data_IF_114855260121
#
_entry.id   IF_114855260121
#
_cell.length_a   1.000
_cell.length_b   1.000
_cell.length_c   1.000
_cell.angle_alpha   90.00
_cell.angle_beta   90.00
_cell.angle_gamma   90.00
#
_symmetry.space_group_name_H-M   'P 1'
#
loop_
_entity.id
_entity.type
_entity.pdbx_description
1 polymer ?
#
# COMPACT_ATOMS: atom_id res chain seq x y z
N UNK A 1 -18.77 13.71 9.01
CA UNK A 1 -17.70 14.03 7.81
C UNK A 1 -17.80 15.58 7.30
N UNK A 2 -19.03 16.37 6.95
CA UNK A 2 -19.11 17.32 6.81
C UNK A 2 -18.99 18.51 8.12
N UNK A 3 -19.26 18.17 9.07
CA UNK A 3 -18.93 18.49 10.53
C UNK A 3 -17.50 18.60 10.69
N UNK A 4 -16.63 17.93 9.87
CA UNK A 4 -15.17 17.94 10.27
C UNK A 4 -14.02 18.52 9.36
N UNK A 5 -14.76 18.68 8.13
CA UNK A 5 -13.85 19.28 7.03
C UNK A 5 -13.14 20.27 7.40
N UNK A 6 -14.05 21.80 8.01
CA UNK A 6 -13.77 23.19 7.26
C UNK A 6 -11.98 23.43 7.55
N UNK A 7 -11.92 22.80 9.34
CA UNK A 7 -10.69 23.15 9.64
C UNK A 7 -9.58 22.82 8.87
N UNK A 8 -9.39 21.26 8.69
CA UNK A 8 -8.19 20.78 8.10
C UNK A 8 -8.17 21.62 6.38
N UNK A 9 -9.00 21.92 5.89
CA UNK A 9 -9.55 22.37 4.55
C UNK A 9 -9.16 23.81 4.58
N UNK A 10 -9.70 24.66 5.57
CA UNK A 10 -8.89 26.00 5.58
C UNK A 10 -7.67 26.07 5.80
N UNK A 11 -6.97 25.26 6.40
CA UNK A 11 -5.89 25.33 6.92
C UNK A 11 -4.63 24.90 5.41
N UNK A 12 -5.23 23.41 4.45
CA UNK A 12 -4.95 23.00 3.31
C UNK A 12 -5.03 24.38 2.25
N UNK A 13 -5.58 24.98 2.57
CA UNK A 13 -6.23 25.87 1.43
C UNK A 13 -4.68 27.20 1.43
N UNK A 14 -4.59 27.62 3.14
CA UNK A 14 -3.91 28.49 3.30
C UNK A 14 -2.34 27.90 2.79
N UNK A 15 -1.92 26.85 3.25
CA UNK A 15 -0.88 26.08 2.30
C UNK A 15 -0.33 26.49 1.36
N UNK A 16 -1.76 25.67 0.33
CA UNK A 16 -1.66 26.42 -1.13
C UNK A 16 -1.80 27.76 -1.53
N UNK A 17 -2.09 28.64 -0.99
CA UNK A 17 -2.12 29.67 -1.39
C UNK A 17 -0.55 30.14 -1.04
N UNK A 18 0.04 29.57 0.16
CA UNK A 18 1.70 30.04 0.24
C UNK A 18 2.65 29.77 -0.78
N UNK A 19 1.89 28.59 -1.25
CA UNK A 19 2.95 27.58 -2.20
C UNK A 19 2.67 28.33 -3.81
N UNK A 20 1.43 29.63 -3.52
CA UNK A 20 2.02 30.47 -5.22
C UNK A 20 3.18 30.71 -5.30
N UNK A 21 3.55 31.06 -7.09
CA UNK A 21 4.85 31.37 -7.45
C UNK A 21 4.71 32.74 -7.50
N UNK A 22 4.47 33.20 -5.94
CA UNK A 22 4.66 35.02 -5.78
C UNK A 22 6.05 35.10 -5.53
N UNK A 23 7.36 35.46 -6.40
CA UNK A 23 8.44 35.11 -5.59
C UNK A 23 8.90 34.61 -4.42
N UNK A 24 9.72 33.25 -4.90
CA UNK A 24 10.06 31.54 -4.16
C UNK A 24 10.70 32.48 -2.77
N UNK A 25 10.17 32.97 -1.78
CA UNK A 25 10.57 33.25 -0.36
C UNK A 25 10.23 31.92 0.13
N UNK A 26 11.72 30.78 0.44
CA UNK A 26 11.82 29.40 0.54
C UNK A 26 11.07 29.34 1.83
N UNK A 27 11.12 30.31 3.02
CA UNK A 27 10.41 30.39 4.16
C UNK A 27 8.50 30.22 3.57
N UNK A 28 8.06 30.52 2.47
CA UNK A 28 6.84 30.85 2.46
C UNK A 28 6.42 29.18 2.33
N UNK A 29 7.43 28.80 1.45
CA UNK A 29 7.16 27.13 1.15
C UNK A 29 7.17 26.37 2.28
N UNK A 30 7.86 26.21 2.70
CA UNK A 30 8.44 25.30 3.69
C UNK A 30 7.06 25.04 4.85
N UNK A 31 6.36 26.70 5.38
CA UNK A 31 5.44 27.00 5.88
C UNK A 31 3.57 26.59 5.08
N UNK A 32 3.91 26.56 3.98
CA UNK A 32 3.17 26.11 3.11
C UNK A 32 2.92 24.72 2.84
N UNK A 33 3.88 23.69 3.18
CA UNK A 33 4.00 22.62 2.46
C UNK A 33 3.95 22.04 4.14
N UNK A 34 4.31 22.62 5.44
CA UNK A 34 4.27 22.32 6.67
C UNK A 34 2.32 22.46 7.09
N UNK A 35 1.77 23.60 6.70
CA UNK A 35 0.05 23.70 6.38
C UNK A 35 -0.59 22.54 5.69
N UNK A 36 0.07 22.03 4.58
CA UNK A 36 -0.88 21.05 3.92
C UNK A 36 -0.70 19.70 4.63
N UNK A 37 0.55 19.39 5.24
CA UNK A 37 0.51 17.96 5.97
C UNK A 37 0.08 18.02 7.32
N UNK A 38 0.19 19.08 7.84
CA UNK A 38 -1.07 19.36 9.26
C UNK A 38 -2.33 19.33 8.61
N UNK A 39 -2.94 19.86 7.55
CA UNK A 39 -4.18 19.49 7.32
C UNK A 39 -4.26 17.81 7.15
N UNK A 40 -3.66 17.39 6.12
CA UNK A 40 -3.87 15.93 6.42
C UNK A 40 -3.94 15.22 7.12
N UNK A 41 -3.32 15.34 8.12
CA UNK A 41 -3.38 14.64 9.75
C UNK A 41 -3.80 15.30 10.52
N UNK A 42 -4.62 16.72 10.73
CA UNK A 42 -5.70 17.17 11.10
C UNK A 42 -7.06 16.39 10.96
N UNK A 43 -7.20 15.92 9.47
CA UNK A 43 -8.15 15.44 9.07
C UNK A 43 -8.86 13.83 9.44
N UNK A 44 -8.04 13.10 9.69
CA UNK A 44 -8.55 11.63 10.48
C UNK A 44 -8.60 12.02 11.83
N UNK A 45 -8.12 12.69 12.38
CA UNK A 45 -7.93 12.92 14.05
C UNK A 45 -9.21 14.20 14.55
N UNK A 46 -9.71 15.16 13.40
CA UNK A 46 -10.60 15.61 13.60
C UNK A 46 -12.03 15.15 13.30
N UNK A 47 -11.72 14.41 12.65
CA UNK A 47 -12.99 12.64 11.90
C UNK A 47 -13.24 11.98 13.37
N UNK A 48 -12.30 11.55 13.89
CA UNK A 48 -12.34 10.91 14.76
C UNK A 48 -13.25 11.26 16.14
N UNK A 49 -12.40 12.52 16.32
CA UNK A 49 -12.86 13.61 17.80
C UNK A 49 -14.63 13.81 17.45
N UNK A 50 -15.22 14.26 15.87
CA UNK A 50 -16.31 14.44 15.77
C UNK A 50 -17.36 13.44 15.87
N UNK A 51 -16.82 12.01 15.64
CA UNK A 51 -17.44 10.51 15.35
C UNK A 51 -17.39 10.53 17.02
N UNK A 52 -16.84 11.00 17.71
CA UNK A 52 -16.84 10.59 19.22
C UNK A 52 -17.90 11.70 20.07
N UNK A 53 -18.34 12.47 19.64
CA UNK A 53 -19.20 13.37 20.02
C UNK A 53 -20.74 12.53 21.09
N UNK A 54 -21.14 13.40 21.85
CA UNK A 54 -22.03 12.53 22.53
C UNK A 54 -23.33 13.11 21.08
N UNK A 55 -23.76 11.82 21.47
CA UNK A 55 -25.52 11.81 20.02
C UNK A 55 -24.26 11.82 18.53
N UNK A 56 -22.97 11.02 18.42
CA UNK A 56 -21.65 11.24 17.04
C UNK A 56 -22.56 10.12 16.50
N UNK A 57 -21.90 9.59 15.71
CA UNK A 57 -21.73 8.35 14.81
C UNK A 57 -21.43 7.55 15.54
N UNK A 58 -20.28 7.24 16.54
CA UNK A 58 -19.75 5.74 17.22
C UNK A 58 -21.33 6.07 18.62
N UNK A 59 -22.25 6.51 18.83
CA UNK A 59 -22.86 6.16 19.57
C UNK A 59 -24.09 5.48 18.89
N UNK A 60 -24.75 6.92 17.47
CA UNK A 60 -25.85 6.68 16.88
C UNK A 60 -26.03 5.20 15.91
N UNK A 61 -24.73 5.61 15.41
CA UNK A 61 -24.87 4.71 14.36
C UNK A 61 -23.82 3.05 14.62
N UNK A 62 -22.70 2.92 15.60
CA UNK A 62 -21.55 2.23 15.66
C UNK A 62 -22.63 1.63 17.02
N UNK A 63 -23.29 2.12 18.34
CA UNK A 63 -23.45 1.80 19.64
C UNK A 63 -22.30 1.28 20.65
N UNK A 64 -21.17 2.31 19.91
CA UNK A 64 -19.43 2.44 21.14
C UNK A 64 -20.38 2.77 22.43
N UNK A 65 -19.92 1.86 23.28
CA UNK A 65 -19.99 2.15 24.75
C UNK A 65 -19.59 3.82 25.17
N UNK A 66 -20.43 4.36 25.70
CA UNK A 66 -19.58 5.95 26.26
C UNK A 66 -18.29 5.90 27.31
N UNK A 67 -18.15 5.42 27.66
CA UNK A 67 -16.96 5.34 28.33
C UNK A 67 -15.64 5.48 27.49
N UNK A 68 -15.39 4.50 26.51
CA UNK A 68 -13.83 4.31 25.54
C UNK A 68 -14.01 5.62 25.06
N UNK A 69 -15.40 6.38 24.17
CA UNK A 69 -15.71 7.57 23.57
C UNK A 69 -15.43 8.63 24.45
N UNK A 70 -15.79 8.47 25.88
CA UNK A 70 -15.15 9.55 26.13
C UNK A 70 -13.43 9.61 26.86
N UNK A 71 -13.21 8.64 26.98
CA UNK A 71 -11.64 8.54 27.04
C UNK A 71 -10.96 8.98 25.91
N UNK A 72 -11.09 8.46 24.70
CA UNK A 72 -10.71 8.89 23.09
C UNK A 72 -10.76 10.25 23.20
N UNK A 73 -11.73 10.61 22.70
CA UNK A 73 -11.91 12.45 22.99
C UNK A 73 -11.60 13.11 24.09
N UNK A 74 -11.05 12.53 25.37
CA UNK A 74 -10.55 13.22 26.02
C UNK A 74 -8.72 13.63 25.50
N UNK A 75 -8.47 12.08 25.26
CA UNK A 75 -6.88 12.52 24.87
C UNK A 75 -6.24 12.88 23.22
N UNK A 76 -7.72 13.19 22.57
CA UNK A 76 -7.41 13.75 21.75
C UNK A 76 -7.56 15.29 21.65
N UNK A 77 -8.22 15.77 23.07
CA UNK A 77 -8.01 17.37 23.23
C UNK A 77 -6.60 17.84 22.94
N UNK A 78 -5.87 17.32 23.58
CA UNK A 78 -3.94 17.29 24.51
C UNK A 78 -3.34 16.54 22.89
N UNK A 79 -3.44 15.58 22.45
CA UNK A 79 -2.41 15.58 20.64
C UNK A 79 -2.89 16.43 19.74
N UNK A 80 -4.25 16.65 19.50
CA UNK A 80 -4.23 17.79 18.20
C UNK A 80 -3.38 18.80 18.35
N UNK A 81 -3.65 20.02 19.30
CA UNK A 81 -2.51 20.60 19.61
C UNK A 81 -0.90 20.39 19.73
N UNK A 82 -0.86 19.33 19.80
CA UNK A 82 0.77 18.96 20.14
C UNK A 82 1.36 18.61 18.54
N UNK A 83 0.78 17.49 18.09
CA UNK A 83 0.96 17.01 16.68
C UNK A 83 0.59 18.08 15.61
N UNK A 84 -0.17 18.74 15.66
CA UNK A 84 -0.35 19.68 14.48
C UNK A 84 0.83 20.60 14.48
N UNK A 85 0.98 21.02 15.37
CA UNK A 85 2.44 22.34 15.01
C UNK A 85 3.45 22.04 14.97
N UNK A 86 3.97 20.20 15.58
CA UNK A 86 5.23 19.67 15.48
C UNK A 86 4.91 18.90 13.47
N UNK A 87 4.33 18.94 13.55
CA UNK A 87 4.26 18.37 12.03
C UNK A 87 4.69 19.53 11.10
N UNK A 88 3.82 20.26 11.15
CA UNK A 88 4.39 22.10 10.64
C UNK A 88 5.33 22.01 10.25
N UNK A 89 5.86 21.96 11.50
CA UNK A 89 7.51 22.33 12.12
C UNK A 89 8.74 21.38 11.54
N UNK A 90 8.26 19.68 11.76
CA UNK A 90 9.02 19.41 10.85
C UNK A 90 8.87 18.97 9.20
N UNK A 91 8.29 19.66 8.85
CA UNK A 91 8.49 19.66 7.32
C UNK A 91 8.34 20.53 7.08
N UNK A 92 8.31 22.24 7.83
CA UNK A 92 8.95 23.43 7.29
C UNK A 92 10.29 23.50 7.29
N UNK A 93 11.23 22.72 8.75
CA UNK A 93 12.60 22.73 8.80
C UNK A 93 13.53 22.02 7.77
N UNK A 94 12.54 20.59 7.71
CA UNK A 94 13.16 19.95 6.48
C UNK A 94 13.64 20.52 5.47
N UNK A 95 12.46 21.86 4.92
CA UNK A 95 12.84 22.54 3.62
C UNK A 95 14.12 23.78 3.88
N UNK A 96 14.81 23.42 4.39
CA UNK A 96 15.57 24.57 5.18
C UNK A 96 16.66 23.42 5.57
N UNK A 97 16.87 22.30 5.33
CA UNK A 97 17.58 21.43 6.24
C UNK A 97 19.46 21.77 5.42
N UNK A 98 19.73 22.87 4.62
CA UNK A 98 20.84 23.03 3.92
C UNK A 98 22.11 23.31 5.20
N UNK A 99 21.16 24.31 6.08
CA UNK A 99 22.22 24.77 7.60
C UNK A 99 21.98 23.52 8.32
N UNK A 100 23.52 23.08 9.31
CA UNK A 100 23.45 22.57 10.09
C UNK A 100 22.40 22.77 11.76
N UNK A 101 22.38 23.92 11.72
CA UNK A 101 21.38 24.76 12.74
C UNK A 101 20.07 24.15 12.60
N UNK A 102 19.38 24.66 11.56
CA UNK A 102 17.86 24.32 10.92
C UNK A 102 17.44 22.63 11.03
N UNK A 103 18.85 21.18 10.30
CA UNK A 103 18.82 20.17 10.80
C UNK A 103 18.40 19.46 11.85
N UNK A 104 19.31 20.36 13.41
CA UNK A 104 18.61 19.68 14.36
C UNK A 104 17.68 20.40 15.14
N UNK A 105 17.14 21.37 14.42
CA UNK A 105 15.44 22.01 14.92
C UNK A 105 14.63 21.02 14.28
N UNK A 106 14.52 20.54 12.60
CA UNK A 106 13.51 19.41 12.18
C UNK A 106 13.78 18.54 13.23
N UNK A 107 15.15 17.46 13.52
CA UNK A 107 14.74 16.95 14.51
C UNK A 107 14.49 16.76 15.90
N UNK A 108 14.51 17.67 16.25
CA UNK A 108 13.31 18.10 17.37
C UNK A 108 12.09 17.71 17.57
N UNK A 109 11.70 18.54 16.53
CA UNK A 109 10.24 18.91 16.54
C UNK A 109 10.13 17.27 15.96
N UNK A 110 10.87 16.32 15.20
CA UNK A 110 10.19 14.98 14.97
C UNK A 110 10.27 14.46 16.31
N UNK A 111 11.13 14.31 16.91
CA UNK A 111 11.31 13.62 18.40
C UNK A 111 10.19 14.24 19.27
N UNK A 112 9.68 15.50 19.13
CA UNK A 112 8.54 15.75 20.35
C UNK A 112 7.60 15.25 19.70
N UNK A 113 7.33 15.27 18.45
CA UNK A 113 5.91 14.53 17.33
C UNK A 113 5.86 12.87 18.09
N UNK A 114 7.28 12.33 17.64
CA UNK A 114 6.89 10.90 17.94
C UNK A 114 6.77 10.47 19.47
N UNK A 115 7.34 11.42 20.25
CA UNK A 115 6.61 11.33 21.85
C UNK A 115 5.56 11.25 22.06
N UNK A 116 4.87 12.41 20.79
CA UNK A 116 3.15 12.90 21.48
C UNK A 116 2.53 11.50 20.54
N UNK A 117 2.65 10.75 19.64
CA UNK A 117 2.22 9.33 19.05
C UNK A 117 2.69 8.40 20.22
N UNK A 118 3.87 8.00 20.81
CA UNK A 118 3.93 7.08 21.16
C UNK A 118 3.12 7.05 22.75
N UNK A 119 3.39 8.36 22.78
CA UNK A 119 2.14 8.36 24.30
C UNK A 119 0.69 8.28 24.24
N UNK A 120 0.33 8.88 22.59
CA UNK A 120 -1.01 8.29 22.46
C UNK A 120 -1.88 7.09 22.44
N UNK A 121 -0.72 6.30 21.67
CA UNK A 121 -0.60 5.00 21.83
C UNK A 121 -0.40 4.38 22.38
N UNK A 122 0.47 4.35 23.79
CA UNK A 122 0.79 4.08 24.57
C UNK A 122 -0.43 3.75 25.57
N UNK A 123 -1.56 5.50 25.49
CA UNK A 123 -2.98 5.14 26.85
C UNK A 123 -3.50 5.10 25.83
N UNK A 124 -3.90 4.67 24.30
CA UNK A 124 -5.02 4.03 23.23
C UNK A 124 -4.69 2.43 23.93
N UNK A 125 -4.18 2.49 23.87
CA UNK A 125 -3.34 0.21 23.27
C UNK A 125 -2.97 0.05 25.19
N UNK A 126 -3.25 1.05 25.92
CA UNK A 126 -3.48 0.18 27.29
C UNK A 126 -4.05 -0.97 27.43
N UNK A 127 -3.67 -1.91 28.14
CA UNK A 127 -4.49 -3.46 28.18
C UNK A 127 -5.45 -3.33 29.38
N UNK A 128 -4.96 -2.62 29.99
CA UNK A 128 -6.14 -2.65 31.30
C UNK A 128 -7.36 -1.09 30.99
N UNK A 129 -7.20 -0.83 29.79
CA UNK A 129 -7.64 0.29 29.32
C UNK A 129 -9.02 0.36 28.58
N UNK A 130 -10.15 1.61 28.76
CA UNK A 130 -11.42 1.14 28.26
C UNK A 130 -11.33 0.61 27.04
N UNK A 131 -10.70 1.16 25.94
CA UNK A 131 -11.10 0.76 24.81
C UNK A 131 -10.57 -0.70 24.89
N UNK A 132 -9.18 -1.40 25.27
CA UNK A 132 -8.83 -2.75 25.42
C UNK A 132 -9.60 -3.59 25.87
N UNK A 133 -9.90 -3.30 26.82
CA UNK A 133 -11.12 -4.31 27.94
C UNK A 133 -12.33 -4.32 27.21
N UNK A 134 -12.89 -3.19 25.98
CA UNK A 134 -13.85 -3.18 25.67
C UNK A 134 -14.15 -4.37 24.05
N UNK A 135 -13.11 -4.04 23.83
CA UNK A 135 -12.42 -4.86 22.31
C UNK A 135 -12.28 -5.97 22.77
N UNK A 136 -10.86 -6.45 23.57
CA UNK A 136 -11.21 -7.97 24.13
C UNK A 136 -11.93 -8.46 25.12
N UNK A 137 -12.89 -7.49 26.21
CA UNK A 137 -13.75 -8.60 26.55
C UNK A 137 -15.11 -9.32 26.29
N UNK A 138 -14.98 -9.01 24.89
CA UNK A 138 -15.52 -10.21 23.85
C UNK A 138 -15.71 -11.40 23.92
N UNK A 139 -14.50 -11.81 23.82
CA UNK A 139 -13.41 -12.71 23.78
C UNK A 139 -12.45 -12.84 24.95
N UNK A 140 -12.89 -13.35 26.27
CA UNK A 140 -11.77 -13.10 27.07
C UNK A 140 -10.52 -14.36 27.18
N UNK A 141 -9.07 -13.82 27.37
CA UNK A 141 -8.33 -14.72 27.56
C UNK A 141 -7.84 -15.91 26.05
N UNK A 142 -8.55 -14.58 25.00
CA UNK A 142 -8.33 -14.88 23.38
C UNK A 142 -6.64 -14.66 23.12
N UNK A 143 -5.82 -15.01 22.24
CA UNK A 143 -4.55 -14.91 21.33
C UNK A 143 -4.79 -14.02 21.45
N UNK A 144 -5.23 -12.83 21.30
CA UNK A 144 -4.87 -11.19 21.43
C UNK A 144 -4.24 -10.53 22.64
N UNK A 145 -4.95 -11.38 23.95
CA UNK A 145 -4.76 -11.18 24.99
C UNK A 145 -3.89 -11.34 26.07
N UNK A 146 -3.39 -12.65 25.40
CA UNK A 146 -2.19 -13.88 25.67
C UNK A 146 -1.23 -12.67 25.14
N UNK A 147 -1.02 -12.57 24.10
CA UNK A 147 -0.34 -11.37 23.33
C UNK A 147 0.30 -10.11 23.38
N UNK A 148 -0.12 -9.66 24.60
CA UNK A 148 -0.45 -8.08 25.31
C UNK A 148 0.78 -8.13 26.14
N UNK A 149 1.77 -8.81 26.28
CA UNK A 149 3.12 -8.26 26.37
C UNK A 149 4.01 -7.99 25.21
N UNK A 150 3.43 -8.27 23.93
CA UNK A 150 4.76 -8.18 23.21
C UNK A 150 4.00 -6.87 22.35
N UNK A 151 2.69 -7.35 21.87
CA UNK A 151 2.33 -5.72 21.55
C UNK A 151 2.11 -4.76 21.99
N UNK A 152 1.96 -4.94 23.27
CA UNK A 152 2.14 -3.90 23.87
C UNK A 152 3.32 -3.11 23.42
N UNK A 153 4.79 -3.26 24.21
CA UNK A 153 5.85 -2.61 24.33
C UNK A 153 6.12 -2.63 22.53
N UNK A 154 5.48 -3.44 21.65
CA UNK A 154 6.20 -2.80 20.31
C UNK A 154 5.61 -1.55 19.68
N UNK A 155 4.25 -1.39 20.23
CA UNK A 155 3.32 -0.67 19.67
C UNK A 155 4.42 1.24 20.31
N UNK A 156 4.82 1.02 21.24
CA UNK A 156 5.80 2.16 21.79
C UNK A 156 6.98 1.93 21.50
N UNK A 157 7.84 1.05 21.04
CA UNK A 157 8.84 0.71 20.93
C UNK A 157 8.92 1.86 19.26
N UNK A 158 8.00 1.29 18.28
CA UNK A 158 7.86 1.50 17.18
C UNK A 158 8.56 3.32 16.85
N UNK A 159 7.66 4.25 17.53
CA UNK A 159 7.89 5.36 17.47
C UNK A 159 9.17 5.99 18.15
N UNK A 160 9.67 5.13 19.49
CA UNK A 160 10.98 5.23 20.40
C UNK A 160 12.09 4.86 19.05
N UNK A 161 11.94 4.18 18.26
CA UNK A 161 13.29 3.17 17.46
C UNK A 161 13.10 4.40 16.20
N UNK A 162 12.24 4.97 16.01
CA UNK A 162 12.26 5.99 15.03
C UNK A 162 12.87 7.37 15.20
N UNK A 163 12.34 7.46 16.62
CA UNK A 163 13.47 8.74 16.84
C UNK A 163 14.67 8.50 17.17
N UNK A 164 15.25 7.42 18.02
CA UNK A 164 16.73 6.91 17.70
C UNK A 164 17.20 6.80 16.44
N UNK A 165 16.57 6.55 15.63
CA UNK A 165 16.97 6.34 14.09
C UNK A 165 17.35 7.79 14.16
N UNK A 166 16.42 8.88 14.08
CA UNK A 166 16.98 10.55 13.88
C UNK A 166 17.73 10.51 14.16
N UNK A 167 18.23 10.66 15.39
CA UNK A 167 19.37 10.91 15.89
C UNK A 167 21.11 9.91 15.90
N UNK A 168 20.63 8.62 15.17
CA UNK A 168 21.76 8.18 14.21
C UNK A 168 22.39 8.84 13.56
N UNK A 169 21.53 9.30 12.61
CA UNK A 169 21.74 10.09 11.56
C UNK A 169 20.93 9.92 10.60
N UNK A 170 20.17 8.68 10.42
CA UNK A 170 18.86 8.33 9.46
C UNK A 170 18.11 9.19 9.52
N UNK A 171 17.94 10.40 10.01
CA UNK A 171 16.86 10.93 10.00
C UNK A 171 15.78 11.04 8.76
N UNK A 172 16.55 11.00 7.23
CA UNK A 172 15.85 10.97 6.33
C UNK A 172 15.15 9.69 6.09
N UNK A 173 15.27 8.37 6.41
CA UNK A 173 14.53 7.24 6.44
C UNK A 173 13.50 7.12 7.49
N UNK A 174 13.62 8.08 9.14
CA UNK A 174 12.64 8.15 9.86
C UNK A 174 11.32 8.88 9.01
N UNK A 175 11.66 9.95 8.35
CA UNK A 175 10.64 11.17 8.05
C UNK A 175 10.34 10.55 6.91
N UNK A 176 10.75 9.32 5.48
CA UNK A 176 9.94 8.31 5.00
C UNK A 176 8.92 7.80 5.77
N UNK A 177 9.10 7.22 6.94
CA UNK A 177 8.28 6.07 7.84
C UNK A 177 7.22 6.94 8.12
N UNK A 178 7.10 8.21 8.84
CA UNK A 178 6.20 9.21 8.84
C UNK A 178 4.93 9.28 8.12
N UNK A 179 5.86 9.85 6.91
CA UNK A 179 5.14 10.06 5.53
C UNK A 179 4.12 8.89 4.89
N UNK A 180 4.64 7.56 5.16
CA UNK A 180 4.18 6.72 4.81
C UNK A 180 2.78 6.29 5.42
N UNK A 181 3.37 6.07 6.72
CA UNK A 181 1.98 6.01 8.07
C UNK A 181 1.29 6.92 7.89
N UNK A 182 1.37 8.61 7.23
CA UNK A 182 0.68 9.52 7.36
C UNK A 182 -0.46 9.26 6.04
N UNK A 183 0.00 8.93 4.81
CA UNK A 183 -0.60 8.21 3.85
C UNK A 183 -1.37 7.20 4.19
N UNK A 184 -0.92 5.84 4.75
CA UNK A 184 -1.86 4.88 5.06
C UNK A 184 -2.64 5.30 5.44
N UNK A 185 -2.74 6.14 6.91
CA UNK A 185 -4.01 6.52 7.55
C UNK A 185 -4.99 7.32 6.59
N UNK A 186 -4.42 8.29 5.92
CA UNK A 186 -5.55 9.17 4.92
C UNK A 186 -6.44 7.72 3.86
N UNK A 187 -5.75 6.98 3.51
CA UNK A 187 -6.11 5.86 2.40
C UNK A 187 -6.92 5.21 3.22
N UNK A 188 -6.72 4.72 4.67
CA UNK A 188 -7.84 4.07 5.56
C UNK A 188 -9.10 5.05 5.50
N UNK A 189 -9.12 6.08 5.81
CA UNK A 189 -9.68 7.24 6.79
C UNK A 189 -10.80 7.51 5.09
N UNK A 190 -9.94 7.04 3.98
CA UNK A 190 -11.23 7.37 2.50
C UNK A 190 -11.87 6.06 2.39
N UNK A 191 -11.26 5.08 2.65
CA UNK A 191 -12.17 3.74 2.68
C UNK A 191 -13.01 3.35 4.00
N UNK A 192 -13.23 3.96 4.63
CA UNK A 192 -13.80 4.26 6.01
C UNK A 192 -15.29 4.93 5.46
N UNK A 193 -14.60 6.67 5.14
CA UNK A 193 -16.13 7.39 4.44
C UNK A 193 -16.76 6.36 3.39
N UNK A 194 -16.15 5.76 2.12
CA UNK A 194 -16.27 5.17 1.27
C UNK A 194 -17.01 4.17 1.58
N UNK A 195 -16.82 3.44 2.26
CA UNK A 195 -17.61 2.10 2.95
C UNK A 195 -18.77 2.77 3.92
N UNK A 196 -18.50 3.68 4.56
CA UNK A 196 -19.87 4.38 5.16
C UNK A 196 -20.96 4.84 3.84
N UNK A 197 -20.63 5.49 3.20
CA UNK A 197 -21.55 6.21 2.31
C UNK A 197 -22.03 4.80 1.27
N UNK A 198 -21.46 3.96 1.20
CA UNK A 198 -21.99 2.52 0.34
C UNK A 198 -23.22 2.26 1.15
N UNK A 199 -22.73 1.64 2.39
CA UNK A 199 -23.40 1.29 3.48
C UNK A 199 -24.68 1.73 3.54
N UNK A 200 -24.78 3.04 4.03
CA UNK A 200 -25.62 4.52 3.70
C UNK A 200 -26.67 4.26 2.63
N UNK A 201 -25.90 4.37 1.77
CA UNK A 201 -26.98 4.46 -0.03
C UNK A 201 -27.48 2.95 0.36
N UNK A 202 -26.78 1.63 0.52
CA UNK A 202 -27.77 0.59 0.29
C UNK A 202 -28.90 0.40 1.28
N UNK A 203 -29.12 0.86 2.47
CA UNK A 203 -29.79 1.07 3.52
C UNK A 203 -31.38 2.47 2.87
N UNK A 204 -31.00 3.29 1.89
CA UNK A 204 -31.64 4.28 1.75
C UNK A 204 -32.41 3.45 0.81
N UNK A 205 -31.30 2.70 -0.11
CA UNK A 205 -31.92 1.85 -1.41
C UNK A 205 -32.99 1.21 -0.96
N UNK A 206 -32.71 0.21 -0.06
CA UNK A 206 -33.94 -0.95 0.82
C UNK A 206 -34.96 0.08 1.23
N UNK A 207 -35.21 1.18 1.72
CA UNK A 207 -36.04 1.55 2.48
C UNK A 207 -37.08 2.32 1.20
N UNK A 208 -36.37 3.04 -0.30
CA UNK A 208 -37.04 3.42 -1.16
C UNK A 208 -37.90 2.30 -1.59
N UNK A 209 -37.42 0.98 -2.22
CA UNK A 209 -38.38 0.08 -2.45
C UNK A 209 -39.28 -0.42 -1.10
N UNK A 210 -39.07 -0.46 -0.04
CA UNK A 210 -39.75 -0.75 1.05
C UNK A 210 -41.34 -0.36 1.27
N UNK A 211 -40.97 1.19 0.83
CA UNK A 211 -41.77 1.85 0.85
C UNK A 211 -43.05 2.42 -0.72
N UNK A 212 -42.11 2.24 -1.31
CA UNK A 212 -42.93 1.65 -3.12
C UNK A 212 -43.70 0.84 -2.98
N UNK A 213 -43.40 -0.64 -2.27
CA UNK A 213 -44.35 -1.59 -2.28
C UNK A 213 -45.04 -1.41 -1.40
N UNK A 214 -44.87 -0.79 -0.09
CA UNK A 214 -46.24 -0.25 0.41
C UNK A 214 -47.36 0.38 0.26
N UNK A 215 -46.82 1.26 -0.85
CA UNK A 215 -47.38 2.22 -1.77
C UNK A 215 -48.14 1.74 -2.73
N UNK A 216 -47.79 0.77 -3.44
CA UNK A 216 -48.39 0.17 -4.24
C UNK A 216 -49.96 -0.93 -3.87
N UNK A 217 -49.38 -1.40 -2.85
CA UNK A 217 -50.30 -2.52 -1.94
C UNK A 217 -51.57 -1.22 -1.36
N UNK A 218 -51.49 -0.07 -1.28
CA UNK A 218 -52.57 0.84 -0.76
C UNK A 218 -53.01 0.95 -1.95
N UNK A 219 -52.69 1.39 -2.96
CA UNK A 219 -53.06 1.59 -4.31
C UNK A 219 -53.95 0.35 -4.75
N UNK A 220 -53.68 -0.85 -4.91
CA UNK A 220 -54.43 -1.86 -4.99
C UNK A 220 -54.97 -1.90 -3.87
N UNK A 221 -55.39 -1.89 -2.30
CA UNK A 221 -56.40 -2.14 -1.95
C UNK A 221 -57.53 -0.52 -2.10
N UNK A 222 -57.09 0.12 -2.59
CA UNK A 222 -58.10 1.63 -2.59
C UNK A 222 -58.50 0.63 -4.25
N UNK A 223 -57.93 0.44 -5.07
CA UNK A 223 -58.53 0.12 -6.15
C UNK A 223 -59.45 -1.22 -6.20
N UNK A 224 -59.32 -2.31 -5.60
CA UNK A 224 -60.13 -3.12 -4.85
C UNK A 224 -61.20 -2.79 -4.69
N UNK A 225 -61.29 -2.44 -3.54
CA UNK A 225 -61.84 -1.70 -2.73
C UNK A 225 -63.46 -0.68 -3.43
N UNK A 226 -62.70 0.38 -4.43
CA UNK A 226 -63.20 0.89 -5.43
C UNK A 226 -63.81 -0.42 -6.84
N UNK A 227 -63.08 -1.00 -7.09
CA UNK A 227 -63.69 -2.08 -8.03
C UNK A 227 -64.88 -3.38 -7.51
N UNK A 228 -65.14 -3.54 -5.80
CA UNK A 228 -66.07 -3.78 -5.09
C UNK A 228 -67.12 -2.61 -5.05
N UNK A 229 -66.69 -1.53 -4.44
CA UNK A 229 -67.92 -0.34 -4.70
C UNK A 229 -68.92 -0.33 -6.25
N UNK A 230 -68.33 -0.40 -6.96
CA UNK A 230 -68.37 -0.68 -8.34
C UNK A 230 -69.33 -2.04 -8.86
N UNK A 231 -68.81 -2.72 -8.34
CA UNK A 231 -69.82 -3.86 -8.54
C UNK A 231 -70.90 -4.36 -8.06
N UNK A 232 -71.08 -3.60 -6.83
CA UNK A 232 -72.10 -3.43 -5.95
C UNK A 232 -73.26 -2.83 -6.20
N UNK A 233 -72.98 -1.62 -6.82
CA UNK A 233 -74.31 -1.65 -7.76
C UNK A 233 -74.78 -2.40 -9.20
N UNK A 234 -74.29 -3.30 -9.12
CA UNK A 234 -74.63 -4.10 -10.27
C UNK A 234 -74.75 -6.11 -9.97
N UNK A 235 -74.66 -5.99 -8.98
CA UNK A 235 -75.44 -7.57 -8.94
C UNK A 235 -74.77 -7.84 -7.29
N UNK A 236 -75.91 -8.60 -6.50
CA UNK A 236 -75.33 -9.37 -5.31
C UNK A 236 -75.14 -10.76 -5.35
N UNK A 237 -74.20 -10.44 -3.87
CA UNK A 237 -73.73 -12.11 -3.52
C UNK A 237 -74.27 -13.36 -4.62
N UNK A 238 -72.61 -14.08 -4.58
CA UNK A 238 -72.27 -15.67 -3.56
C UNK A 238 -70.74 -15.65 -3.59
N UNK A 239 -70.21 -16.50 -3.20
CA UNK A 239 -69.51 -16.64 -2.07
C UNK A 239 -67.93 -17.29 -2.99
N UNK A 240 -66.66 -16.34 -2.81
CA UNK A 240 -65.76 -17.86 -2.45
C UNK A 240 -64.66 -16.87 -1.92
N UNK A 241 -64.24 -17.26 -0.87
CA UNK A 241 -62.99 -16.83 0.29
C UNK A 241 -61.82 -17.68 -0.65
N UNK A 242 -60.76 -16.86 -1.46
CA UNK A 242 -60.05 -17.48 -1.65
C UNK A 242 -58.77 -17.16 -0.85
N UNK A 243 -57.72 -18.06 -0.24
CA UNK A 243 -57.16 -17.29 0.79
C UNK A 243 -55.55 -16.94 0.02
N UNK A 244 -55.19 -15.67 0.71
CA UNK A 244 -54.33 -14.85 0.22
C UNK A 244 -52.78 -15.56 -0.64
N UNK A 245 -52.54 -16.11 -1.58
CA UNK A 245 -51.74 -16.86 -2.36
C UNK A 245 -50.69 -15.58 -1.91
N UNK A 246 -49.36 -16.32 -1.30
CA UNK A 246 -48.74 -16.09 -0.91
C UNK A 246 -47.45 -16.33 -1.82
N UNK A 247 -47.91 -15.10 -2.92
CA UNK A 247 -46.74 -15.01 -4.05
C UNK A 247 -45.85 -14.32 -3.22
N UNK A 248 -44.55 -14.85 -1.83
CA UNK A 248 -43.74 -14.01 -1.67
C UNK A 248 -42.76 -12.93 -2.88
N UNK A 249 -43.02 -12.31 -2.98
CA UNK A 249 -42.14 -11.26 -3.55
C UNK A 249 -40.73 -11.89 -3.89
N UNK A 250 -39.80 -12.26 -4.44
CA UNK A 250 -39.21 -12.81 -4.44
C UNK A 250 -37.96 -11.34 -4.74
N UNK A 251 -37.80 -10.58 -3.71
CA UNK A 251 -36.87 -9.57 -3.74
C UNK A 251 -35.66 -9.71 -2.47
N UNK A 252 -35.63 -10.81 -1.83
CA UNK A 252 -34.71 -10.91 -0.85
C UNK A 252 -33.09 -11.80 -1.26
N UNK A 253 -32.97 -11.60 -2.77
CA UNK A 253 -31.89 -12.62 -2.86
C UNK A 253 -30.51 -11.41 -3.60
N UNK A 254 -30.62 -9.88 -3.67
CA UNK A 254 -29.84 -8.82 -3.94
C UNK A 254 -29.46 -8.52 -3.03
N UNK A 255 -29.17 -8.84 -1.59
CA UNK A 255 -29.51 -7.89 -0.42
C UNK A 255 -27.54 -8.55 0.38
N UNK A 256 -27.39 -9.72 0.18
CA UNK A 256 -25.93 -10.24 1.00
C UNK A 256 -24.75 -10.25 -0.35
N UNK A 257 -25.33 -11.13 -1.55
CA UNK A 257 -24.24 -10.81 -2.27
C UNK A 257 -23.76 -9.21 -2.72
N UNK A 258 -24.60 -8.16 -2.98
CA UNK A 258 -24.15 -6.95 -3.11
C UNK A 258 -23.22 -6.45 -2.25
N UNK A 259 -23.52 -6.56 -0.82
CA UNK A 259 -22.37 -6.08 0.13
C UNK A 259 -21.73 -7.06 0.32
N UNK A 260 -21.34 -7.79 -0.30
CA UNK A 260 -20.26 -8.64 -0.19
C UNK A 260 -19.26 -8.66 -1.24
N UNK A 261 -19.81 -7.59 -2.57
CA UNK A 261 -19.19 -7.04 -3.60
C UNK A 261 -18.77 -5.49 -3.21
N UNK A 262 -19.44 -5.24 -2.64
CA UNK A 262 -18.98 -3.85 -2.00
C UNK A 262 -17.76 -3.94 -1.11
N UNK A 263 -18.05 -4.47 -0.44
CA UNK A 263 -17.15 -5.10 0.79
C UNK A 263 -15.82 -5.53 0.11
N UNK A 264 -15.53 -7.00 -1.09
CA UNK A 264 -14.55 -6.92 -1.85
C UNK A 264 -14.20 -6.37 -2.34
N UNK A 265 -14.82 -5.14 -3.17
CA UNK A 265 -14.08 -4.30 -4.05
C UNK A 265 -12.98 -3.14 -2.37
N UNK A 266 -13.98 -3.04 -2.31
CA UNK A 266 -12.92 -2.06 -0.61
C UNK A 266 -11.74 -2.85 -0.14
N UNK A 267 -11.79 -4.19 0.02
CA UNK A 267 -10.58 -4.88 0.50
C UNK A 267 -9.61 -5.10 -0.46
N UNK A 268 -9.67 -4.96 -1.72
CA UNK A 268 -8.65 -4.87 -3.12
C UNK A 268 -8.45 -3.30 -2.97
N UNK A 269 -9.42 -2.70 -3.26
CA UNK A 269 -8.60 -0.84 -3.17
C UNK A 269 -7.69 -0.64 -1.69
N UNK A 270 -8.12 -0.98 -0.59
CA UNK A 270 -7.38 -1.42 0.14
C UNK A 270 -5.94 -1.65 0.08
N UNK A 271 -5.41 -3.10 -0.36
CA UNK A 271 -4.83 -3.99 -0.81
C UNK A 271 -3.60 -2.92 -1.85
N UNK A 272 -4.43 -2.48 -2.83
CA UNK A 272 -3.78 -1.69 -3.89
C UNK A 272 -2.79 -0.57 -3.53
N UNK A 273 -3.91 0.20 -2.66
CA UNK A 273 -3.62 1.45 -2.12
C UNK A 273 -2.55 1.07 -0.63
N UNK A 274 -2.18 0.26 -0.12
CA UNK A 274 -1.27 -0.24 0.59
C UNK A 274 0.12 -0.32 -0.02
N UNK A 275 0.00 -1.13 -1.05
CA UNK A 275 1.14 -1.87 -2.06
C UNK A 275 1.72 -0.44 -2.56
N UNK A 276 1.21 0.41 -3.36
CA UNK A 276 1.24 1.37 -3.64
C UNK A 276 2.17 2.69 -2.70
N UNK A 277 1.35 2.79 -1.63
CA UNK A 277 2.31 3.81 -0.63
C UNK A 277 3.30 3.21 0.05
N UNK A 278 3.41 1.42 0.34
CA UNK A 278 4.75 1.34 0.86
C UNK A 278 5.83 0.56 -0.39
N UNK A 279 5.77 0.38 -1.78
CA UNK A 279 6.15 -0.17 -2.80
C UNK A 279 7.18 0.73 -2.51
N UNK A 280 7.78 1.92 -2.62
CA UNK A 280 9.12 2.65 -2.74
C UNK A 280 9.93 2.26 -1.87
N UNK A 281 9.24 2.14 -0.69
CA UNK A 281 10.38 1.55 0.75
C UNK A 281 11.06 0.60 0.50
N UNK A 282 10.14 -0.71 -0.33
CA UNK A 282 10.65 -2.23 -0.55
C UNK A 282 11.80 -2.04 -1.21
N UNK A 283 12.37 -1.41 -2.21
CA UNK A 283 13.68 -1.24 -3.15
C UNK A 283 15.09 -0.35 -2.41
N UNK A 284 14.87 0.22 -1.23
CA UNK A 284 15.33 0.56 -0.28
C UNK A 284 15.88 -0.11 1.06
N UNK A 285 15.26 -1.31 1.00
CA UNK A 285 15.79 -2.39 2.28
C UNK A 285 16.25 -2.98 1.13
N UNK A 286 16.42 -3.11 0.01
CA UNK A 286 17.47 -4.33 -0.73
C UNK A 286 19.07 -3.70 -1.05
N UNK A 287 19.44 -2.14 -0.46
CA UNK A 287 20.67 -1.89 0.03
C UNK A 287 21.25 -2.81 0.92
N UNK A 288 20.43 -2.72 1.89
CA UNK A 288 20.92 -4.06 3.23
C UNK A 288 21.39 -5.47 2.50
N UNK A 289 20.89 -5.85 1.39
CA UNK A 289 21.42 -7.23 0.56
C UNK A 289 22.78 -6.93 0.14
N UNK A 290 22.74 -5.66 -0.40
CA UNK A 290 24.86 -5.45 -0.72
C UNK A 290 25.17 -5.35 0.55
N UNK A 291 25.18 -5.40 1.49
CA UNK A 291 25.98 -5.78 2.94
C UNK A 291 26.27 -7.11 3.01
N UNK A 292 27.49 -7.64 2.02
CA UNK A 292 27.30 -9.02 2.12
C UNK A 292 27.85 -9.34 3.95
N UNK A 293 27.60 -10.02 4.89
CA UNK A 293 28.02 -10.04 6.12
C UNK A 293 29.03 -11.27 6.55
N UNK A 294 29.03 -11.59 5.80
CA UNK A 294 30.09 -12.67 5.05
C UNK A 294 30.40 -12.85 3.61
N UNK A 295 31.83 -12.25 3.61
CA UNK A 295 32.21 -12.74 2.47
C UNK A 295 32.67 -13.87 1.61
N UNK A 296 31.69 -14.41 1.07
CA UNK A 296 31.87 -15.66 0.35
C UNK A 296 33.44 -15.53 -0.52
N UNK A 297 34.94 -16.38 0.04
CA UNK A 297 35.71 -16.42 -0.86
C UNK A 297 35.52 -16.60 -2.58
N UNK A 298 35.82 -15.76 -3.27
CA UNK A 298 35.75 -15.51 -4.24
C UNK A 298 37.19 -16.66 -4.62
N UNK A 299 36.76 -17.90 -5.59
CA UNK A 299 37.78 -18.68 -5.43
C UNK A 299 38.06 -17.99 -6.72
N UNK A 300 38.95 -17.27 -7.20
CA UNK A 300 39.92 -16.90 -8.04
C UNK A 300 40.77 -17.86 -8.54
N UNK A 301 40.41 -19.19 -9.86
CA UNK A 301 40.56 -20.07 -9.88
C UNK A 301 41.99 -19.56 -10.64
N UNK A 302 42.81 -19.51 -10.08
CA UNK A 302 44.55 -19.39 -10.66
C UNK A 302 45.12 -20.03 -11.30
N UNK A 303 45.18 -19.52 -12.29
CA UNK A 303 45.85 -19.43 -13.91
C UNK A 303 45.73 -21.19 -14.25
N UNK A 304 44.96 -21.21 -15.58
CA UNK A 304 45.90 -22.09 -17.17
C UNK A 304 45.92 -21.04 -18.09
N UNK A 305 46.85 -20.56 -17.73
CA UNK A 305 47.79 -19.78 -18.85
C UNK A 305 49.09 -20.09 -18.61
N UNK A 306 50.11 -20.77 -18.89
CA UNK A 306 51.46 -21.22 -18.48
C UNK A 306 51.94 -20.77 -19.99
N UNK A 307 52.86 -20.16 -19.52
CA UNK A 307 53.85 -19.39 -20.52
C UNK A 307 54.98 -19.46 -19.06
N UNK A 308 55.75 -20.42 -18.83
CA UNK A 308 56.80 -20.41 -18.79
C UNK A 308 57.73 -19.58 -19.02
N UNK A 309 58.07 -18.29 -18.61
CA UNK A 309 59.33 -17.16 -19.28
C UNK A 309 60.70 -18.17 -18.79
N UNK A 310 61.43 -18.71 -19.69
CA UNK A 310 62.52 -19.10 -19.58
C UNK A 310 63.22 -18.70 -19.22
N UNK A 311 64.15 -18.21 -18.34
CA UNK A 311 65.28 -17.20 -18.32
C UNK A 311 66.51 -17.87 -18.77
N UNK A 312 67.25 -17.64 -20.08
CA UNK A 312 68.11 -17.80 -20.78
C UNK A 312 69.25 -16.81 -20.00
N UNK A 313 70.06 -17.79 -19.41
CA UNK A 313 71.24 -17.29 -18.58
C UNK A 313 72.23 -17.73 -19.65
N UNK A 314 72.76 -17.10 -20.32
CA UNK A 314 74.07 -16.88 -21.58
C UNK A 314 75.02 -15.75 -20.92
N UNK A 315 76.39 -16.20 -20.60
CA UNK A 315 77.32 -16.09 -20.03
C UNK A 315 78.86 -15.11 -20.76
N UNK A 316 78.81 -14.36 -20.98
CA UNK A 316 79.87 -13.80 -21.40
C UNK A 316 80.97 -13.97 -22.39
N UNK A 317 82.56 -13.82 -22.50
CA UNK A 317 83.19 -12.66 -22.16
C UNK A 317 83.85 -11.64 -23.05
N UNK A 318 84.63 -10.60 -22.76
CA UNK A 318 85.54 -10.07 -23.61
C UNK A 318 85.07 -8.93 -24.50
N UNK A 319 85.32 -7.86 -24.69
CA UNK A 319 86.09 -6.48 -24.40
C UNK A 319 85.85 -5.23 -25.57
N UNK A 320 86.02 -4.06 -24.99
CA UNK A 320 87.19 -3.23 -24.57
C UNK A 320 87.00 -1.77 -23.97
N UNK A 321 87.68 -1.36 -22.85
CA UNK A 321 88.07 -0.14 -23.02
C UNK A 321 87.18 1.44 -23.16
N UNK A 322 87.91 2.17 -22.27
CA UNK A 322 87.76 3.54 -22.67
C UNK A 322 86.66 4.04 -22.99
N UNK A 323 86.41 5.83 -22.06
CA UNK A 323 87.11 6.50 -21.06
C UNK A 323 86.37 7.89 -20.53
N UNK A 324 86.52 8.17 -18.86
CA UNK A 324 86.98 9.29 -19.05
C UNK A 324 85.81 10.94 -19.37
N UNK A 325 85.16 11.05 -18.18
CA UNK A 325 85.86 12.24 -17.46
C UNK A 325 84.76 13.29 -17.25
N UNK A 326 84.59 13.52 -15.54
CA UNK A 326 84.62 14.82 -15.01
C UNK A 326 83.62 15.58 -13.95
N UNK A 327 83.86 15.43 -13.22
CA UNK A 327 82.70 16.28 -12.23
C UNK A 327 82.12 17.43 -12.41
N UNK A 328 81.09 17.49 -11.76
CA UNK A 328 81.24 18.61 -10.95
C UNK A 328 79.63 19.59 -10.68
N UNK A 329 79.48 19.55 -9.28
CA UNK A 329 78.53 20.42 -8.45
C UNK A 329 78.19 21.99 -8.71
N UNK A 330 77.52 22.59 -8.68
CA UNK A 330 77.23 24.45 -8.25
C UNK A 330 76.03 24.67 -9.15
N UNK A 331 75.36 25.17 -7.40
CA UNK A 331 74.53 26.29 -7.50
C UNK A 331 73.88 26.86 -8.26
N UNK A 332 72.04 27.36 -7.61
CA UNK A 332 71.40 28.72 -7.94
C UNK A 332 70.25 29.16 -8.52
N UNK A 333 69.49 29.25 -7.81
CA UNK A 333 68.24 29.86 -7.78
C UNK A 333 67.14 30.60 -8.65
N UNK A 334 66.00 31.03 -8.88
CA UNK A 334 64.92 30.94 -9.40
C UNK A 334 64.14 32.25 -10.14
N UNK A 335 63.67 32.61 -11.33
CA UNK A 335 62.81 33.94 -11.62
C UNK A 335 61.20 33.63 -11.78
N UNK A 336 60.73 34.36 -11.62
CA UNK A 336 58.96 34.43 -11.79
C UNK A 336 58.64 34.99 -12.41
N UNK A 337 57.05 35.38 -12.72
CA UNK A 337 56.15 35.90 -13.38
C UNK A 337 56.48 36.09 -14.58
N UNK A 338 55.17 35.61 -15.51
CA UNK A 338 53.84 37.07 -15.83
C UNK A 338 52.78 36.24 -16.84
N UNK A 339 51.68 36.55 -16.15
CA UNK A 339 50.53 36.62 -16.38
C UNK A 339 49.97 37.58 -17.65
N UNK A 340 48.95 37.50 -18.00
CA UNK A 340 47.44 37.52 -18.11
C UNK A 340 46.52 36.53 -18.96
N UNK A 341 45.71 36.21 -18.09
CA UNK A 341 44.28 35.39 -19.59
C UNK A 341 43.21 36.60 -20.04
N UNK A 342 42.30 36.40 -21.00
CA UNK A 342 41.31 35.56 -20.81
C UNK A 342 41.05 34.50 -21.72
N UNK A 343 39.56 33.67 -21.28
CA UNK A 343 38.48 33.91 -22.33
C UNK A 343 37.99 32.82 -23.09
N UNK A 344 36.92 31.90 -22.69
CA UNK A 344 35.74 30.82 -23.53
C UNK A 344 36.26 29.70 -24.23
N UNK A 345 35.55 29.11 -23.52
CA UNK A 345 34.81 27.88 -24.60
C UNK A 345 34.60 28.23 -25.91
N UNK A 346 33.97 27.05 -27.24
CA UNK A 346 34.03 25.90 -26.50
C UNK A 346 33.75 24.37 -27.87
N UNK A 347 33.13 23.14 -27.30
CA UNK A 347 32.45 22.35 -28.39
C UNK A 347 33.45 21.21 -29.74
N UNK A 348 32.96 19.87 -29.46
CA UNK A 348 32.59 18.71 -29.49
C UNK A 348 33.41 19.01 -31.60
N UNK A 349 34.08 17.54 -31.63
CA UNK A 349 33.63 16.34 -32.48
C UNK A 349 34.80 15.34 -32.77
N UNK A 350 34.54 14.41 -32.49
CA UNK A 350 35.27 13.19 -33.41
C UNK A 350 34.87 11.41 -32.93
N UNK A 351 33.30 11.73 -34.29
CA UNK A 351 32.87 10.23 -34.85
C UNK A 351 34.27 9.30 -35.01
N UNK A 352 34.00 7.84 -34.88
CA UNK A 352 34.05 7.00 -35.83
C UNK A 352 35.51 6.35 -35.64
N UNK A 353 35.53 4.77 -35.37
CA UNK A 353 36.21 3.90 -35.48
C UNK A 353 35.72 2.64 -34.81
N UNK A 354 35.03 2.00 -35.75
CA UNK A 354 34.98 0.40 -36.08
C UNK A 354 35.77 -0.53 -35.62
N UNK A 355 36.07 -1.05 -34.78
CA UNK A 355 36.50 -2.47 -34.83
C UNK A 355 35.99 -3.54 -33.94
N UNK A 356 35.16 -4.33 -34.78
CA UNK A 356 34.28 -5.75 -34.75
C UNK A 356 35.10 -6.40 -34.29
N UNK A 357 35.46 -6.85 -33.06
CA UNK A 357 35.95 -8.36 -32.78
C UNK A 357 34.87 -9.07 -31.50
N UNK A 358 34.65 -10.12 -32.01
CA UNK A 358 33.01 -11.24 -31.73
C UNK A 358 34.17 -11.26 -30.47
N UNK A 359 33.55 -10.84 -29.15
CA UNK A 359 33.27 -11.91 -28.03
C UNK A 359 31.82 -12.04 -28.08
N UNK A 360 31.97 -13.87 -28.43
CA UNK A 360 31.00 -14.73 -28.09
C UNK A 360 31.63 -15.28 -27.28
N UNK A 361 31.07 -14.71 -25.81
CA UNK A 361 31.38 -15.56 -24.27
C UNK A 361 30.34 -14.45 -23.29
N UNK A 362 29.72 -15.15 -22.80
CA UNK A 362 28.97 -14.88 -21.31
C UNK A 362 28.21 -13.67 -20.96
N UNK A 363 26.94 -13.15 -22.08
CA UNK A 363 26.13 -12.75 -20.91
C UNK A 363 25.66 -13.62 -19.67
N UNK A 364 26.33 -13.37 -18.94
CA UNK A 364 25.85 -13.47 -17.60
C UNK A 364 25.01 -12.06 -17.39
N UNK A 365 23.97 -12.28 -17.61
CA UNK A 365 22.65 -11.51 -17.14
C UNK A 365 22.71 -12.03 -15.59
N UNK A 366 22.97 -11.11 -14.70
CA UNK A 366 23.30 -11.57 -13.41
C UNK A 366 21.62 -12.26 -12.86
N UNK A 367 21.36 -13.10 -11.94
CA UNK A 367 20.51 -13.82 -11.83
C UNK A 367 18.91 -13.10 -11.31
N UNK A 368 18.64 -13.35 -11.75
CA UNK A 368 16.86 -12.58 -11.73
C UNK A 368 17.11 -12.26 -10.54
N UNK A 369 17.21 -11.09 -9.50
CA UNK A 369 17.65 -10.90 -8.29
C UNK A 369 15.94 -10.48 -7.87
N UNK A 370 15.24 -11.89 -7.51
CA UNK A 370 13.79 -11.59 -6.37
C UNK A 370 13.42 -10.79 -6.07
N UNK A 371 12.73 -9.79 -5.99
CA UNK A 371 12.91 -8.52 -5.11
C UNK A 371 11.76 -9.18 -3.63
N UNK A 372 11.75 -8.13 -2.51
CA UNK A 372 11.10 -7.54 -1.71
C UNK A 372 9.91 -6.89 -2.39
N UNK A 373 9.91 -6.28 -3.10
CA UNK A 373 8.72 -5.37 -4.05
C UNK A 373 7.79 -6.43 -5.17
N UNK A 374 8.80 -7.14 -5.63
CA UNK A 374 8.04 -8.20 -6.79
C UNK A 374 7.19 -9.40 -5.55
N UNK A 375 7.73 -10.00 -4.63
CA UNK A 375 7.01 -10.87 -3.50
C UNK A 375 5.87 -9.55 -3.21
N UNK A 376 6.09 -8.74 -2.47
CA UNK A 376 4.92 -7.70 -1.84
C UNK A 376 3.84 -8.07 -3.06
N UNK A 377 3.93 -7.70 -4.46
CA UNK A 377 2.97 -7.24 -5.56
C UNK A 377 2.49 -8.99 -5.46
N UNK A 378 3.12 -10.03 -5.65
CA UNK A 378 2.14 -11.30 -5.68
C UNK A 378 1.41 -11.50 -4.46
N UNK A 379 2.17 -11.10 -3.32
CA UNK A 379 1.18 -11.14 -2.64
C UNK A 379 -0.36 -10.58 -2.24
N UNK A 380 -0.10 -9.07 -2.67
CA UNK A 380 -1.67 -8.32 -3.24
C UNK A 380 -2.15 -8.51 -4.41
N UNK A 381 -1.56 -9.30 -5.50
CA UNK A 381 -2.38 -10.31 -6.21
C UNK A 381 -3.19 -11.50 -5.85
N UNK A 382 -2.30 -12.07 -5.02
CA UNK A 382 -2.97 -13.42 -4.30
C UNK A 382 -4.20 -12.72 -3.94
N UNK A 383 -4.35 -11.70 -3.12
CA UNK A 383 -5.29 -11.06 -1.69
C UNK A 383 -6.17 -10.38 -2.75
N UNK A 384 -5.76 -10.24 -4.02
CA UNK A 384 -6.62 -9.41 -5.03
C UNK A 384 -7.41 -10.68 -5.71
N UNK A 385 -6.85 -11.88 -6.36
CA UNK A 385 -6.85 -12.70 -6.84
C UNK A 385 -8.44 -13.71 -5.68
N UNK A 386 -7.91 -13.86 -4.42
CA UNK A 386 -8.89 -14.71 -3.65
C UNK A 386 -10.14 -13.93 -3.22
N UNK A 387 -10.21 -12.95 -3.65
CA UNK A 387 -11.44 -11.65 -3.35
C UNK A 387 -11.90 -12.14 -4.19
N UNK A 388 -11.29 -11.72 -5.74
CA UNK A 388 -12.17 -11.84 -6.74
C UNK A 388 -13.03 -13.47 -7.06
N UNK A 389 -11.89 -14.57 -6.42
CA UNK A 389 -12.43 -15.67 -6.67
C UNK A 389 -14.10 -16.19 -5.49
N UNK A 390 -13.99 -15.56 -4.57
CA UNK A 390 -15.37 -15.45 -3.75
C UNK A 390 -15.88 -14.71 -4.32
N UNK A 391 -15.72 -13.66 -4.79
CA UNK A 391 -16.88 -12.68 -4.95
C UNK A 391 -17.39 -12.35 -6.38
N UNK A 392 -16.80 -12.64 -7.52
CA UNK A 392 -17.25 -12.45 -8.90
C UNK A 392 -17.90 -13.34 -9.47
N UNK A 393 -17.90 -14.95 -9.24
CA UNK A 393 -19.28 -16.13 -9.26
C UNK A 393 -20.43 -15.58 -9.36
N UNK A 394 -20.74 -14.85 -8.30
CA UNK A 394 -22.03 -14.54 -7.89
C UNK A 394 -22.49 -13.17 -8.39
N UNK A 395 -21.55 -12.63 -8.83
CA UNK A 395 -21.58 -11.05 -9.81
C UNK A 395 -22.19 -11.39 -10.95
N UNK A 396 -21.39 -12.41 -11.35
CA UNK A 396 -21.85 -12.74 -13.05
C UNK A 396 -23.31 -13.66 -12.76
N UNK A 397 -23.38 -14.07 -11.76
CA UNK A 397 -24.76 -14.96 -11.60
C UNK A 397 -25.91 -13.93 -11.91
N UNK A 398 -26.27 -13.26 -11.29
CA UNK A 398 -26.93 -11.93 -11.06
C UNK A 398 -27.04 -11.12 -12.44
N UNK A 399 -25.68 -10.64 -12.73
CA UNK A 399 -25.74 -9.69 -14.05
C UNK A 399 -26.12 -10.15 -15.40
N UNK A 400 -25.66 -11.49 -15.59
CA UNK A 400 -25.38 -11.86 -17.00
C UNK A 400 -26.74 -13.36 -16.88
N UNK A 401 -26.23 -14.48 -15.83
CA UNK A 401 -26.61 -15.69 -16.04
C UNK A 401 -28.44 -15.75 -16.01
N UNK A 402 -29.12 -14.61 -15.31
CA UNK A 402 -30.56 -14.65 -14.65
C UNK A 402 -31.18 -13.93 -16.08
N UNK A 403 -30.40 -13.11 -16.97
CA UNK A 403 -31.11 -12.51 -18.22
C UNK A 403 -31.17 -13.83 -19.07
N UNK A 404 -30.25 -14.82 -18.99
CA UNK A 404 -30.06 -15.73 -20.43
C UNK A 404 -31.22 -17.28 -19.73
N UNK A 405 -31.83 -17.82 -20.37
CA UNK A 405 -32.88 -18.81 -20.66
C UNK A 405 -31.94 -19.87 -20.20
N UNK A 406 -31.58 -20.09 -18.79
CA UNK A 406 -30.20 -21.59 -18.25
C UNK A 406 -31.01 -21.85 -17.40
N UNK A 407 -30.48 -23.23 -16.98
CA UNK A 407 -30.88 -23.79 -16.24
C UNK A 407 -30.85 -24.03 -14.90
N UNK A 408 -31.11 -24.42 -13.60
CA UNK A 408 -30.27 -24.17 -12.69
C UNK A 408 -28.82 -24.84 -12.38
N UNK A 409 -28.76 -26.12 -13.18
CA UNK A 409 -27.51 -26.94 -13.08
C UNK A 409 -26.54 -26.19 -14.17
N UNK A 410 -26.90 -25.49 -15.33
CA UNK A 410 -25.68 -25.01 -16.17
C UNK A 410 -25.16 -23.78 -15.70
N UNK A 411 -26.29 -22.92 -14.62
CA UNK A 411 -25.67 -21.60 -14.40
C UNK A 411 -24.30 -21.98 -13.07
N UNK A 412 -24.89 -23.46 -12.40
CA UNK A 412 -23.97 -23.59 -11.10
C UNK A 412 -22.63 -24.29 -12.05
N UNK A 413 -22.59 -24.89 -13.11
CA UNK A 413 -21.69 -25.12 -13.93
C UNK A 413 -20.86 -24.30 -14.23
N UNK A 414 -21.44 -23.04 -14.93
CA UNK A 414 -20.33 -21.94 -15.54
C UNK A 414 -19.86 -20.81 -14.15
N UNK A 415 -20.93 -20.78 -12.83
CA UNK A 415 -20.06 -20.12 -11.98
C UNK A 415 -19.00 -21.00 -11.46
N UNK A 416 -19.02 -22.41 -11.49
CA UNK A 416 -18.03 -22.82 -11.16
C UNK A 416 -16.57 -22.80 -12.08
N UNK A 417 -16.87 -22.91 -13.50
CA UNK A 417 -15.67 -22.82 -14.54
C UNK A 417 -15.25 -21.38 -13.71
N UNK A 418 -15.89 -20.65 -14.08
CA UNK A 418 -15.23 -18.97 -13.59
C UNK A 418 -14.68 -19.10 -12.44
N UNK A 419 -14.47 -19.79 -11.52
CA UNK A 419 -14.00 -19.97 -10.45
C UNK A 419 -12.59 -20.68 -10.63
N UNK A 420 -12.44 -21.58 -11.20
CA UNK A 420 -10.97 -21.75 -11.57
C UNK A 420 -10.62 -20.96 -12.94
N UNK A 421 -11.21 -20.49 -13.43
CA UNK A 421 -10.17 -19.65 -14.23
C UNK A 421 -9.91 -17.96 -13.61
N UNK A 422 -10.79 -17.75 -12.66
CA UNK A 422 -9.87 -16.49 -11.96
C UNK A 422 -9.00 -16.89 -10.74
N UNK A 423 -8.99 -18.00 -10.19
CA UNK A 423 -7.86 -18.85 -9.75
C UNK A 423 -6.93 -19.05 -10.57
N UNK A 424 -6.81 -19.79 -11.53
CA UNK A 424 -5.61 -20.00 -12.45
C UNK A 424 -5.07 -18.51 -12.68
N UNK A 425 -5.71 -17.69 -13.64
CA UNK A 425 -5.25 -16.26 -13.82
C UNK A 425 -4.34 -15.73 -12.85
N UNK A 426 -5.43 -15.84 -11.50
CA UNK A 426 -4.69 -14.98 -10.35
C UNK A 426 -3.18 -15.86 -10.14
N UNK A 427 -2.94 -16.89 -9.66
CA UNK A 427 -1.59 -18.13 -9.65
C UNK A 427 -0.57 -17.53 -10.60
N UNK A 428 -1.03 -17.77 -11.70
CA UNK A 428 -0.49 -17.44 -12.78
C UNK A 428 0.80 -16.19 -12.62
N UNK A 429 -0.41 -14.86 -12.49
CA UNK A 429 -0.51 -13.57 -12.09
C UNK A 429 0.77 -13.34 -10.95
N UNK A 430 0.47 -13.90 -9.88
CA UNK A 430 1.35 -13.94 -8.89
C UNK A 430 2.74 -14.67 -8.91
N UNK A 431 2.54 -15.74 -9.91
CA UNK A 431 4.33 -16.27 -9.89
C UNK A 431 4.98 -15.47 -10.87
N UNK A 432 4.31 -14.79 -12.00
CA UNK A 432 5.17 -14.14 -13.02
C UNK A 432 5.46 -12.65 -12.32
N UNK A 433 4.49 -11.99 -11.36
CA UNK A 433 5.24 -10.99 -10.06
C UNK A 433 6.11 -11.32 -9.87
N UNK A 434 6.53 -12.40 -9.24
CA UNK A 434 7.70 -13.19 -8.67
C UNK A 434 9.19 -13.21 -9.42
N UNK A 435 8.99 -13.23 -10.88
CA UNK A 435 10.14 -13.36 -11.95
C UNK A 435 10.25 -14.74 -11.53
N UNK A 436 9.43 -15.55 -11.42
CA UNK A 436 8.89 -17.24 -11.44
C UNK A 436 8.59 -17.43 -13.46
N UNK A 437 9.71 -16.98 -14.08
CA UNK A 437 9.26 -17.89 -15.40
C UNK A 437 8.86 -18.59 -15.65
N UNK A 438 7.80 -18.40 -16.85
CA UNK A 438 7.01 -19.95 -17.63
C UNK A 438 8.09 -20.80 -18.04
N UNK A 439 9.32 -20.84 -17.94
CA UNK A 439 10.32 -21.72 -18.26
C UNK A 439 10.60 -22.57 -16.70
N UNK A 440 10.38 -21.88 -16.15
CA UNK A 440 10.53 -22.80 -14.63
C UNK A 440 9.07 -23.49 -14.01
N UNK A 441 7.94 -23.29 -14.55
CA UNK A 441 7.09 -24.03 -14.07
C UNK A 441 6.65 -25.09 -15.67
N UNK A 442 6.82 -25.44 -16.42
CA UNK A 442 6.59 -25.85 -17.66
C UNK A 442 6.67 -27.68 -17.39
N UNK A 443 7.69 -27.96 -16.72
CA UNK A 443 7.90 -29.57 -16.17
C UNK A 443 6.74 -30.06 -15.32
N UNK A 444 6.52 -28.85 -14.09
CA UNK A 444 5.48 -29.22 -13.23
C UNK A 444 4.08 -29.11 -14.75
N UNK A 445 3.84 -28.04 -14.90
CA UNK A 445 2.67 -28.13 -16.11
C UNK A 445 2.48 -29.62 -16.68
N UNK A 446 3.47 -30.10 -17.36
CA UNK A 446 4.08 -31.11 -18.39
C UNK A 446 3.73 -32.66 -17.41
N UNK A 447 4.02 -32.59 -16.24
CA UNK A 447 4.06 -33.85 -15.24
C UNK A 447 2.63 -33.89 -14.54
N UNK A 448 2.08 -32.56 -14.35
CA UNK A 448 0.22 -32.66 -14.29
C UNK A 448 -0.33 -33.09 -15.31
N UNK A 449 -0.31 -32.65 -16.50
CA UNK A 449 -1.21 -32.82 -18.06
C UNK A 449 -0.32 -34.66 -17.86
N UNK A 450 0.70 -34.61 -18.05
CA UNK A 450 1.06 -36.26 -18.16
C UNK A 450 0.17 -37.26 -17.14
N UNK A 451 -0.04 -36.92 -15.83
CA UNK A 451 -0.41 -37.47 -14.84
C UNK A 451 -2.15 -37.42 -15.35
N UNK A 452 -2.75 -36.91 -15.49
CA UNK A 452 -3.89 -36.47 -15.90
C UNK A 452 -4.20 -37.59 -17.04
N UNK A 453 -3.46 -37.77 -17.94
CA UNK A 453 -3.91 -38.39 -19.15
C UNK A 453 -3.81 -39.83 -18.60
N UNK A 454 -2.44 -40.40 -18.51
CA UNK A 454 -2.68 -41.73 -17.78
C UNK A 454 -3.88 -42.14 -16.80
N UNK A 455 -3.92 -41.12 -15.96
CA UNK A 455 -5.26 -41.36 -14.65
C UNK A 455 -6.91 -41.55 -15.39
N UNK A 456 -6.64 -40.46 -16.40
CA UNK A 456 -7.83 -40.65 -17.63
C UNK A 456 -7.91 -42.20 -18.35
N UNK A 457 -6.58 -42.29 -18.71
CA UNK A 457 -6.63 -43.98 -19.59
C UNK A 457 -7.43 -45.10 -18.49
N UNK A 458 -6.95 -45.18 -17.47
CA UNK A 458 -7.52 -46.29 -16.80
C UNK A 458 -9.16 -46.32 -16.11
N UNK A 459 -9.84 -44.98 -16.39
CA UNK A 459 -11.06 -45.17 -15.99
C UNK A 459 -12.07 -45.48 -17.95
N UNK A 460 -10.86 -45.09 -18.73
CA UNK A 460 -11.79 -45.36 -20.21
C UNK A 460 -11.16 -46.88 -20.44
N UNK A 461 -10.30 -47.65 -19.79
CA UNK A 461 -10.04 -49.22 -20.07
C UNK A 461 -11.22 -49.66 -19.34
N UNK A 462 -11.88 -49.28 -17.93
CA UNK A 462 -12.78 -50.23 -17.39
C UNK A 462 -14.29 -49.33 -17.98
N UNK A 463 -14.54 -48.89 -19.21
CA UNK A 463 -15.91 -48.72 -20.23
C UNK A 463 -15.76 -49.45 -21.26
#
# INVERSE_FOLDING_TARGET
LLSSLPIPTILWWLGWVLLRPVDQVSVAVGLGEGFQHAAFLLLPLTFVKRMCRKGGLADAHFRWPAEPVRFTRRHLRWFIPVAVPTTAFVVAFDHYATDTANAGLGRLAFSALMAAVATMLAILARPSGPIVTEVLGREEGGWIDRLRFIWYPAIILIPVTLTLLTWVGYYYTALQFEIRFEITTGVVLTLLIVNGVLMRWLFLARRRVAVEDARRRREQAINEANSESKAAESKPTEAALQPLDEDKVNLPGLSTQTRQLFRSALWVTAAVGLYITWADVLPALRMLDRVEILPTPRIVEAAQNNSIEIFELNQTPATDSTSTQGAQAGANRPQAAQTPTPSANPVSAMTGGTDSTDDAGNDENPPPIITLADFGLAVVILIATYIAFRNLPGLIEIAVLQRLPLDAGSRYALSTVLRYIIAFIGIVSALGAVNIGWSNIQWLAAALTFGLAFGLQEIFANF
#
